data_IF_630734448720
#
_entry.id   IF_630734448720
#
_cell.length_a   1.000
_cell.length_b   1.000
_cell.length_c   1.000
_cell.angle_alpha   90.00
_cell.angle_beta   90.00
_cell.angle_gamma   90.00
#
_symmetry.space_group_name_H-M   'P 1'
#
loop_
_entity.id
_entity.type
_entity.pdbx_description
1 polymer ?
#
# COMPACT_ATOMS: atom_id res chain seq x y z
N UNK A 1 -19.01 -25.92 -5.64
CA UNK A 1 -17.98 -24.90 -5.89
C UNK A 1 -17.69 -23.60 -6.75
N UNK A 2 -17.14 -22.77 -5.82
CA UNK A 2 -17.02 -21.09 -6.19
C UNK A 2 -17.11 -21.20 -8.01
N UNK A 3 -17.62 -20.46 -8.79
CA UNK A 3 -17.34 -20.18 -10.48
C UNK A 3 -15.91 -19.24 -10.01
N UNK A 4 -15.58 -19.59 -11.19
CA UNK A 4 -13.83 -19.34 -11.34
C UNK A 4 -13.60 -18.92 -12.73
N UNK A 5 -12.67 -17.69 -12.86
CA UNK A 5 -12.62 -17.56 -14.25
C UNK A 5 -11.07 -16.74 -14.68
N UNK A 6 -10.65 -17.21 -15.52
CA UNK A 6 -8.64 -16.86 -15.70
C UNK A 6 -8.74 -15.53 -15.43
N UNK A 7 -7.92 -14.88 -14.87
CA UNK A 7 -7.78 -13.09 -14.73
C UNK A 7 -7.41 -12.91 -16.29
N UNK A 8 -6.92 -11.32 -16.53
CA UNK A 8 -6.06 -10.82 -17.61
C UNK A 8 -4.71 -11.73 -17.71
N UNK A 9 -4.55 -12.28 -18.77
CA UNK A 9 -3.41 -12.72 -19.74
C UNK A 9 -2.14 -11.80 -19.00
N UNK A 10 -1.21 -12.34 -18.37
CA UNK A 10 0.15 -11.69 -17.57
C UNK A 10 -0.33 -11.27 -16.17
N UNK A 11 -1.67 -11.55 -15.77
CA UNK A 11 -1.84 -11.06 -14.38
C UNK A 11 -0.50 -11.42 -13.50
N UNK A 12 -0.63 -10.63 -11.91
CA UNK A 12 -0.41 -8.93 -12.22
C UNK A 12 -0.41 -8.04 -13.21
N UNK A 13 -0.67 -7.49 -13.78
CA UNK A 13 0.21 -6.71 -14.86
C UNK A 13 0.82 -5.21 -14.73
N UNK A 14 0.50 -4.45 -13.50
CA UNK A 14 0.96 -3.20 -13.27
C UNK A 14 2.21 -3.72 -11.71
N UNK A 15 3.46 -3.38 -12.32
CA UNK A 15 4.22 -3.72 -11.25
C UNK A 15 4.23 -3.00 -9.83
N UNK A 16 4.47 -3.62 -8.52
CA UNK A 16 4.66 -2.72 -7.74
C UNK A 16 5.46 -3.92 -6.49
N UNK A 17 5.26 -3.23 -5.35
CA UNK A 17 5.80 -4.05 -4.14
C UNK A 17 4.98 -5.30 -3.41
N UNK A 18 4.66 -6.69 -4.06
CA UNK A 18 3.98 -7.37 -3.73
C UNK A 18 4.43 -8.96 -3.95
N UNK A 19 3.76 -9.50 -3.42
CA UNK A 19 4.00 -11.42 -3.75
C UNK A 19 2.52 -11.76 -4.07
N UNK A 20 2.57 -12.76 -4.64
CA UNK A 20 1.45 -13.33 -5.69
C UNK A 20 0.92 -15.11 -5.51
N UNK A 21 -0.23 -14.91 -4.86
CA UNK A 21 -0.54 -16.54 -4.44
C UNK A 21 -1.04 -16.81 -5.91
N UNK A 22 -2.19 -17.85 -4.94
CA UNK A 22 -3.53 -18.30 -5.58
C UNK A 22 -4.06 -17.27 -6.63
N UNK A 23 -4.00 -17.20 -8.02
CA UNK A 23 -5.18 -16.29 -8.53
C UNK A 23 -6.36 -16.23 -8.93
N UNK A 24 -6.75 -17.35 -8.59
CA UNK A 24 -8.33 -18.24 -8.28
C UNK A 24 -8.71 -17.96 -6.93
N UNK A 25 -7.94 -17.44 -6.03
CA UNK A 25 -8.14 -16.99 -4.74
C UNK A 25 -9.58 -15.63 -4.51
N UNK A 26 -10.03 -15.37 -3.46
CA UNK A 26 -11.35 -14.67 -3.84
C UNK A 26 -10.89 -13.46 -2.42
N UNK A 27 -9.47 -13.60 -2.24
CA UNK A 27 -8.83 -12.42 -0.75
C UNK A 27 -7.53 -11.46 -1.57
N UNK A 28 -7.72 -10.49 -1.41
CA UNK A 28 -6.21 -9.88 -1.84
C UNK A 28 -6.22 -8.77 -0.41
N UNK A 29 -5.32 -8.43 -0.16
CA UNK A 29 -4.62 -8.31 0.91
C UNK A 29 -3.39 -7.38 1.08
N UNK A 30 -4.22 -5.96 1.83
CA UNK A 30 -3.06 -4.97 1.61
C UNK A 30 -2.51 -4.41 2.92
N UNK A 31 -1.33 -4.37 3.12
CA UNK A 31 -0.50 -4.19 4.16
C UNK A 31 -0.05 -2.81 4.66
N UNK A 32 -0.81 -2.13 4.19
CA UNK A 32 -1.17 -0.40 3.73
C UNK A 32 0.71 -0.01 4.36
N UNK A 33 1.32 0.89 5.50
CA UNK A 33 2.36 0.89 5.66
C UNK A 33 3.44 -0.05 6.11
N UNK A 34 2.49 -1.28 6.73
CA UNK A 34 3.49 -2.51 6.71
C UNK A 34 4.00 -2.94 6.09
N UNK A 35 5.64 -3.89 6.55
CA UNK A 35 6.05 -4.63 6.00
C UNK A 35 5.85 -5.64 6.45
N UNK A 36 5.48 -7.13 6.38
CA UNK A 36 5.13 -7.78 6.99
C UNK A 36 5.95 -9.21 6.30
N UNK A 37 5.36 -10.64 6.53
CA UNK A 37 5.46 -11.79 5.80
C UNK A 37 4.15 -11.85 4.88
N UNK A 38 4.46 -10.43 3.52
CA UNK A 38 3.51 -11.11 2.91
C UNK A 38 3.53 -12.42 1.89
N UNK A 39 4.47 -13.04 1.61
CA UNK A 39 4.69 -14.40 1.41
C UNK A 39 3.67 -15.58 1.81
N UNK A 40 3.90 -15.47 3.64
CA UNK A 40 3.39 -16.44 4.46
C UNK A 40 1.94 -15.90 4.27
N UNK A 41 1.45 -14.72 4.28
CA UNK A 41 0.09 -14.00 4.13
C UNK A 41 -0.37 -14.70 2.20
N UNK A 42 0.05 -14.64 1.24
CA UNK A 42 0.13 -15.35 0.00
C UNK A 42 -0.16 -16.99 -0.06
N UNK A 43 0.97 -17.50 0.75
CA UNK A 43 0.87 -19.08 1.34
C UNK A 43 -0.71 -19.42 2.08
N UNK A 44 -0.94 -18.53 2.85
CA UNK A 44 -2.15 -18.73 3.55
C UNK A 44 -3.77 -18.77 3.15
N UNK A 45 -3.31 -18.42 1.55
CA UNK A 45 -4.06 -18.30 0.82
C UNK A 45 -4.55 -16.96 0.42
N UNK A 46 -4.30 -16.12 0.05
CA UNK A 46 -4.20 -14.84 -0.79
C UNK A 46 -3.84 -14.64 -1.99
N UNK A 47 -4.61 -14.28 -2.62
CA UNK A 47 -4.44 -14.06 -3.96
C UNK A 47 -3.16 -13.14 -4.64
N UNK A 48 -3.27 -12.35 -3.88
CA UNK A 48 -1.88 -10.91 -3.98
C UNK A 48 -2.37 -10.03 -2.51
N UNK A 49 -0.68 -10.01 -2.36
CA UNK A 49 -0.13 -8.76 -0.64
C UNK A 49 0.74 -8.55 -1.23
N UNK A 50 0.55 -6.91 -0.81
CA UNK A 50 1.41 -6.23 -0.91
C UNK A 50 1.41 -4.69 -0.09
N UNK A 51 2.08 -3.76 0.14
CA UNK A 51 2.52 -2.50 0.44
C UNK A 51 1.57 -1.72 0.22
N UNK A 52 0.85 -0.82 0.07
CA UNK A 52 0.27 0.84 -0.30
C UNK A 52 0.36 1.72 0.74
N UNK A 53 1.55 3.31 -0.07
CA UNK A 53 2.36 4.38 1.22
C UNK A 53 2.08 5.27 0.56
N UNK A 54 0.65 4.92 -0.49
CA UNK A 54 0.43 6.69 -1.60
C UNK A 54 -1.24 6.48 -1.78
N UNK A 55 -1.99 7.55 -1.36
CA UNK A 55 -3.45 7.97 -1.41
C UNK A 55 -3.73 8.35 -3.11
N UNK A 56 -2.88 8.02 -4.23
CA UNK A 56 -2.73 8.18 -5.22
C UNK A 56 -2.16 7.01 -6.06
N UNK A 57 -1.19 7.61 -6.77
CA UNK A 57 -0.48 6.19 -7.71
C UNK A 57 -0.94 4.85 -7.30
N UNK A 58 -0.21 4.71 -5.84
CA UNK A 58 -0.47 3.58 -5.57
C UNK A 58 -2.01 2.80 -5.47
N UNK A 59 -3.11 3.38 -4.93
CA UNK A 59 -4.17 3.40 -4.84
C UNK A 59 -4.76 2.62 -6.23
N UNK A 60 -4.28 3.17 -7.37
CA UNK A 60 -4.43 3.18 -8.68
C UNK A 60 -3.78 1.78 -9.15
N UNK A 61 -2.45 1.45 -8.46
CA UNK A 61 -2.12 0.09 -8.94
C UNK A 61 -2.59 -0.62 -8.51
N UNK A 62 -3.39 -0.71 -6.96
CA UNK A 62 -4.10 -1.80 -6.31
C UNK A 62 -4.95 -1.88 -7.57
N UNK A 63 -5.93 -0.65 -7.64
CA UNK A 63 -7.34 -1.07 -8.52
C UNK A 63 -7.03 -1.57 -10.11
N UNK A 64 -6.34 -1.39 -10.90
CA UNK A 64 -5.90 -1.32 -11.73
C UNK A 64 -5.53 -3.60 -11.67
N UNK A 65 -4.74 -3.70 -10.77
CA UNK A 65 -4.11 -4.95 -10.59
C UNK A 65 -5.78 -5.93 -10.29
N UNK A 66 -6.44 -5.29 -9.49
CA UNK A 66 -7.81 -6.56 -8.59
C UNK A 66 -8.72 -6.00 -9.84
N UNK A 67 -9.11 -5.21 -10.85
CA UNK A 67 -10.61 -5.37 -11.55
C UNK A 67 -9.56 -6.52 -12.67
N UNK A 68 -8.42 -6.33 -12.87
CA UNK A 68 -8.04 -7.67 -13.91
C UNK A 68 -8.22 -8.85 -14.15
N UNK A 69 -8.48 -9.03 -12.38
CA UNK A 69 -8.75 -10.45 -12.11
C UNK A 69 -10.37 -10.37 -11.37
N UNK A 70 -11.13 -10.94 -11.94
CA UNK A 70 -12.72 -11.07 -11.65
C UNK A 70 -12.72 -12.25 -10.13
N UNK A 71 -11.61 -12.94 -10.21
CA UNK A 71 -11.80 -14.01 -9.12
C UNK A 71 -11.98 -12.78 -7.48
N UNK A 72 -11.18 -11.92 -7.46
CA UNK A 72 -11.03 -10.96 -6.58
C UNK A 72 -12.01 -10.68 -5.87
N UNK A 73 -12.46 -10.74 -4.86
CA UNK A 73 -13.86 -10.45 -4.34
C UNK A 73 -13.74 -9.33 -2.93
N UNK A 74 -12.56 -10.26 -2.29
CA UNK A 74 -12.66 -9.45 -0.92
C UNK A 74 -10.89 -8.66 -0.79
N UNK A 75 -10.98 -7.39 -0.44
CA UNK A 75 -10.14 -6.67 0.35
C UNK A 75 -9.57 -6.59 1.38
N UNK A 76 -8.55 -7.02 2.19
CA UNK A 76 -8.04 -6.74 3.65
C UNK A 76 -7.08 -5.46 3.70
N UNK A 77 -7.42 -4.98 4.53
CA UNK A 77 -6.59 -3.90 5.12
C UNK A 77 -5.67 -3.81 6.41
N UNK A 78 -4.89 -4.14 6.38
CA UNK A 78 -4.29 -4.59 7.67
C UNK A 78 -2.57 -3.73 7.49
N UNK A 79 -2.21 -3.59 8.87
CA UNK A 79 -0.85 -3.06 9.31
C UNK A 79 -0.86 -1.50 9.36
N UNK A 80 -0.36 -0.42 10.09
CA UNK A 80 -0.29 0.53 10.18
C UNK A 80 -0.45 1.28 9.12
N UNK A 81 -1.15 2.28 9.57
CA UNK A 81 -1.87 3.37 8.67
C UNK A 81 -0.70 4.56 8.14
N UNK A 82 -0.25 5.19 7.33
CA UNK A 82 0.60 5.76 6.60
C UNK A 82 0.21 7.14 7.35
N UNK A 83 0.72 7.83 8.13
CA UNK A 83 0.80 9.21 8.43
C UNK A 83 0.79 10.21 7.47
N UNK A 84 0.01 11.11 7.31
CA UNK A 84 -0.14 12.48 5.82
C UNK A 84 -0.83 11.57 4.76
N UNK A 85 -0.19 10.52 4.23
CA UNK A 85 -1.07 9.87 3.14
C UNK A 85 -2.33 9.14 3.49
N UNK A 86 -2.52 8.97 4.72
CA UNK A 86 -3.59 7.77 4.86
C UNK A 86 -4.18 6.74 3.87
N UNK A 87 -3.15 6.06 3.51
CA UNK A 87 -3.63 5.13 2.08
C UNK A 87 -5.11 4.31 2.66
N UNK A 88 -4.63 3.73 3.82
CA UNK A 88 -5.86 2.91 3.93
C UNK A 88 -7.03 3.63 4.24
N UNK A 89 -7.54 4.76 4.37
CA UNK A 89 -8.57 5.33 5.11
C UNK A 89 -9.19 5.91 3.24
N UNK A 90 -8.10 6.20 2.61
CA UNK A 90 -8.31 7.18 1.61
C UNK A 90 -8.89 5.55 0.42
N UNK A 91 -8.23 4.43 0.31
CA UNK A 91 -8.74 3.67 -0.37
C UNK A 91 -10.44 2.60 -0.07
N UNK A 92 -10.88 3.07 1.35
CA UNK A 92 -11.66 3.11 2.03
C UNK A 92 -12.93 4.09 1.29
N UNK A 93 -12.49 5.57 1.28
CA UNK A 93 -12.83 6.31 0.79
C UNK A 93 -13.56 6.29 -0.51
N UNK A 94 -12.55 5.81 -1.30
CA UNK A 94 -12.48 5.38 -2.91
C UNK A 94 -13.67 4.78 -3.17
N UNK A 95 -13.43 3.65 -2.44
CA UNK A 95 -14.70 2.40 -2.91
C UNK A 95 -15.62 3.15 -2.30
N UNK A 96 -16.32 3.49 -1.52
CA UNK A 96 -17.20 4.11 -0.91
C UNK A 96 -18.01 5.18 -2.12
N UNK A 97 -17.03 6.13 -2.16
CA UNK A 97 -17.54 7.25 -2.91
C UNK A 97 -17.57 7.80 -3.86
N UNK A 98 -16.32 7.21 -4.52
CA UNK A 98 -15.34 6.86 -5.86
C UNK A 98 -14.47 8.43 -5.62
N UNK A 99 -14.84 9.41 -7.15
CA UNK A 99 -14.15 11.14 -7.28
C UNK A 99 -14.55 11.58 -7.41
N UNK A 100 -14.16 12.69 -7.58
CA UNK A 100 -15.16 14.15 -8.11
C UNK A 100 -14.00 15.32 -8.65
N UNK A 101 -13.96 15.43 -10.02
CA UNK A 101 -13.03 16.12 -10.60
C UNK A 101 -11.39 15.56 -10.08
N UNK A 102 -11.57 13.65 -10.19
CA UNK A 102 -10.46 13.17 -10.10
C UNK A 102 -9.98 13.20 -8.19
N UNK A 103 -10.38 13.85 -7.74
CA UNK A 103 -10.42 14.02 -6.31
C UNK A 103 -11.39 12.80 -5.17
N UNK A 104 -10.53 12.00 -4.62
CA UNK A 104 -11.29 11.19 -3.51
C UNK A 104 -12.19 11.57 -2.87
N UNK A 105 -13.28 11.50 -2.92
CA UNK A 105 -14.93 11.99 -1.58
C UNK A 105 -14.57 11.59 -0.94
N UNK A 106 -14.23 12.30 0.20
CA UNK A 106 -14.46 11.90 2.22
C UNK A 106 -12.53 11.40 2.19
N UNK A 107 -11.88 11.68 1.16
CA UNK A 107 -10.06 11.18 1.58
C UNK A 107 -9.58 12.29 2.32
N UNK A 108 -8.79 12.07 4.07
CA UNK A 108 -8.29 12.77 4.37
C UNK A 108 -7.04 13.03 4.19
N UNK A 109 -6.08 12.31 3.03
CA UNK A 109 -4.83 12.03 3.07
C UNK A 109 -4.66 13.09 2.06
N UNK A 110 -3.29 13.23 2.05
CA UNK A 110 -2.38 14.30 1.48
C UNK A 110 -2.58 15.07 0.26
N UNK A 111 -2.72 14.03 -0.61
CA UNK A 111 -3.07 14.47 -2.09
C UNK A 111 -4.24 13.37 -2.83
N UNK A 112 -4.97 12.67 -2.64
CA UNK A 112 -5.63 11.78 -2.24
C UNK A 112 -6.79 11.90 -4.06
N UNK A 113 -5.62 12.29 -5.11
CA UNK A 113 -6.13 12.50 -6.38
C UNK A 113 -5.79 11.30 -7.37
N UNK A 114 -6.77 10.42 -8.35
CA UNK A 114 -6.53 9.75 -8.43
C UNK A 114 -7.04 10.14 -10.56
N UNK A 115 -5.67 9.96 -11.21
CA UNK A 115 -5.37 10.49 -12.52
C UNK A 115 -5.76 9.33 -13.91
N UNK A 116 -5.03 8.17 -13.55
CA UNK A 116 -4.90 7.26 -14.73
C UNK A 116 -6.39 6.04 -14.63
N UNK A 117 -7.12 5.76 -13.47
CA UNK A 117 -8.16 5.30 -13.68
C UNK A 117 -9.30 6.29 -14.33
N UNK A 118 -10.22 5.38 -15.51
CA UNK A 118 -11.66 5.74 -15.56
C UNK A 118 -12.56 5.48 -14.90
N UNK A 119 -13.71 6.87 -14.71
CA UNK A 119 -14.68 6.26 -14.15
C UNK A 119 -15.46 4.45 -14.13
N UNK A 120 -15.37 3.93 -15.38
CA UNK A 120 -15.89 3.05 -15.17
C UNK A 120 -14.75 1.96 -14.29
N UNK A 121 -13.28 1.98 -14.65
CA UNK A 121 -12.46 0.86 -13.39
C UNK A 121 -12.95 1.42 -12.37
N UNK A 122 -13.38 2.38 -12.05
CA UNK A 122 -13.59 2.87 -10.23
C UNK A 122 -15.24 1.86 -10.18
N UNK A 123 -15.74 2.07 -10.72
CA UNK A 123 -17.30 1.40 -10.67
C UNK A 123 -16.59 0.60 -10.74
N UNK A 124 -16.36 -0.57 -11.36
CA UNK A 124 -16.07 -2.13 -11.36
C UNK A 124 -15.00 -2.29 -10.19
N UNK A 125 -14.48 -1.49 -9.92
CA UNK A 125 -13.78 -1.83 -8.12
C UNK A 125 -14.44 -1.74 -7.24
N UNK A 126 -15.61 -0.93 -7.18
CA UNK A 126 -16.47 -0.52 -6.12
C UNK A 126 -17.51 -1.86 -6.15
N UNK A 127 -17.86 -2.39 -7.41
CA UNK A 127 -19.08 -3.13 -7.81
C UNK A 127 -18.06 -5.02 -7.17
N UNK A 128 -16.92 -5.02 -7.52
CA UNK A 128 -15.88 -6.05 -7.22
C UNK A 128 -15.72 -6.87 -6.29
N UNK A 129 -15.04 -5.75 -5.14
CA UNK A 129 -14.41 -6.32 -3.77
C UNK A 129 -15.67 -6.04 -2.83
N UNK A 130 -15.40 -6.36 -1.48
CA UNK A 130 -15.62 -5.86 -0.54
C UNK A 130 -14.19 -5.48 0.16
N UNK A 131 -14.86 -4.34 1.09
CA UNK A 131 -13.20 -4.00 1.78
C UNK A 131 -13.85 -4.74 3.25
N UNK A 132 -12.65 -5.54 3.68
CA UNK A 132 -12.75 -5.54 5.13
C UNK A 132 -11.35 -5.32 5.79
N UNK A 133 -12.26 -4.30 6.88
CA UNK A 133 -10.87 -3.37 7.54
C UNK A 133 -10.94 -4.04 8.93
N UNK A 134 -9.30 -4.34 8.85
CA UNK A 134 -8.76 -5.09 10.26
C UNK A 134 -7.10 -4.07 10.66
N UNK A 135 -7.23 -2.74 10.57
CA UNK A 135 -6.29 -1.49 10.32
C UNK A 135 -5.34 -1.78 11.67
N UNK A 136 -4.38 -1.27 12.02
CA UNK A 136 -3.82 -1.27 13.02
C UNK A 136 -3.53 -2.78 13.57
N UNK A 137 -3.27 -3.41 13.08
CA UNK A 137 -3.23 -5.36 13.22
C UNK A 137 -2.41 -5.54 11.88
N UNK A 138 -1.30 -6.40 12.66
CA UNK A 138 0.46 -6.69 12.20
C UNK A 138 0.37 -8.20 12.89
N UNK A 139 -0.90 -8.79 13.05
CA UNK A 139 -0.93 -9.90 13.87
C UNK A 139 -0.67 -11.36 12.40
N UNK A 140 -0.03 -11.99 12.15
CA UNK A 140 -0.25 -12.98 10.56
C UNK A 140 -1.07 -13.34 11.36
N UNK A 141 -1.61 -13.83 12.33
CA UNK A 141 -2.37 -15.22 12.84
C UNK A 141 -3.86 -14.92 12.71
N UNK A 142 -4.04 -13.37 12.92
CA UNK A 142 -5.57 -12.79 12.71
C UNK A 142 -5.58 -12.69 11.61
N UNK A 143 -5.07 -11.97 10.32
CA UNK A 143 -4.71 -11.82 9.07
C UNK A 143 -4.89 -13.03 8.30
N UNK A 144 -4.52 -14.27 8.78
CA UNK A 144 -4.17 -16.21 7.77
C UNK A 144 -6.22 -16.28 8.36
N UNK A 145 -6.55 -15.87 9.96
CA UNK A 145 -8.05 -16.02 10.40
C UNK A 145 -8.96 -15.63 9.21
N UNK A 146 -8.67 -14.12 8.99
CA UNK A 146 -9.40 -13.77 7.94
C UNK A 146 -9.71 -13.90 6.61
N UNK A 147 -8.20 -14.74 6.17
CA UNK A 147 -8.70 -15.14 5.08
C UNK A 147 -8.82 -16.33 4.80
N UNK A 148 -9.18 -17.22 5.67
CA UNK A 148 -9.83 -18.56 5.66
C UNK A 148 -11.49 -17.80 5.49
N UNK A 149 -11.44 -17.02 6.73
CA UNK A 149 -13.06 -16.54 6.68
C UNK A 149 -13.77 -16.62 5.35
N UNK A 150 -13.11 -15.62 5.01
CA UNK A 150 -13.20 -14.91 4.06
C UNK A 150 -13.36 -15.87 2.25
N UNK A 151 -12.39 -16.68 2.37
CA UNK A 151 -12.49 -17.76 1.36
C UNK A 151 -13.68 -18.58 1.81
N UNK A 152 -13.93 -19.09 2.57
CA UNK A 152 -15.03 -19.74 2.92
C UNK A 152 -16.52 -18.94 2.38
N UNK A 153 -16.31 -17.84 2.40
CA UNK A 153 -17.44 -17.19 2.10
C UNK A 153 -17.63 -16.69 0.46
N UNK A 154 -16.14 -17.08 -0.48
CA UNK A 154 -16.42 -17.06 -1.57
C UNK A 154 -17.49 -17.20 -2.38
N UNK A 155 -17.90 -16.21 -2.99
CA UNK A 155 -19.20 -15.79 -4.08
C UNK A 155 -18.99 -16.57 -5.47
N UNK A 156 -17.81 -16.56 -5.92
CA UNK A 156 -17.30 -17.09 -6.58
C UNK A 156 -16.83 -15.71 -7.81
N UNK A 157 -16.23 -15.92 -8.99
CA UNK A 157 -15.84 -14.57 -9.87
C UNK A 157 -17.16 -13.33 -9.91
N UNK A 158 -16.81 -12.33 -10.21
CA UNK A 158 -17.36 -11.04 -11.13
C UNK A 158 -17.83 -11.93 -12.31
N UNK A 159 -19.03 -12.02 -12.91
CA UNK A 159 -19.27 -12.37 -13.93
C UNK A 159 -19.24 -11.36 -15.04
N UNK A 160 -18.10 -10.75 -14.85
CA UNK A 160 -18.05 -9.54 -15.96
C UNK A 160 -16.43 -10.11 -16.80
N UNK A 161 -15.60 -9.71 -17.92
CA UNK A 161 -14.80 -9.82 -18.08
C UNK A 161 -13.46 -9.00 -17.24
N UNK A 162 -12.37 -9.52 -17.62
CA UNK A 162 -11.29 -8.48 -17.02
C UNK A 162 -11.20 -7.22 -17.30
N UNK A 163 -11.02 -5.90 -16.93
CA UNK A 163 -10.77 -4.98 -17.20
C UNK A 163 -8.86 -4.57 -17.29
N UNK A 164 -8.18 -4.64 -18.09
CA UNK A 164 -7.02 -4.06 -18.12
C UNK A 164 -6.95 -2.50 -17.91
N UNK A 165 -5.95 -1.65 -17.34
CA UNK A 165 -6.21 -0.41 -17.04
C UNK A 165 -4.42 0.01 -17.54
N UNK A 166 -4.30 1.22 -18.32
CA UNK A 166 -2.82 1.64 -18.17
C UNK A 166 -2.52 2.43 -16.90
N UNK A 167 -1.65 2.10 -16.16
CA UNK A 167 -1.57 2.96 -15.03
C UNK A 167 0.05 3.70 -15.23
N UNK A 168 0.06 4.97 -15.65
CA UNK A 168 1.23 5.45 -16.37
C UNK A 168 2.95 5.74 -15.08
N UNK A 169 3.34 5.24 -14.93
CA UNK A 169 4.66 5.65 -13.81
C UNK A 169 5.17 6.53 -14.44
N UNK A 170 5.29 7.57 -13.83
CA UNK A 170 6.23 8.81 -14.29
C UNK A 170 8.04 8.70 -14.09
N UNK A 171 7.99 7.67 -12.93
CA UNK A 171 9.46 6.96 -12.69
C UNK A 171 10.35 6.54 -13.62
N UNK A 172 9.88 6.21 -14.32
CA UNK A 172 10.55 6.26 -16.40
C UNK A 172 10.47 7.68 -16.69
N UNK A 173 11.64 8.92 -16.44
CA UNK A 173 12.06 9.70 -17.18
C UNK A 173 11.57 9.75 -18.68
N UNK A 174 11.38 10.31 -19.25
CA UNK A 174 11.12 10.97 -20.66
C UNK A 174 10.11 11.89 -21.11
N UNK A 175 11.00 13.15 -21.20
CA UNK A 175 10.26 14.29 -21.84
C UNK A 175 8.89 14.06 -22.93
N UNK A 176 7.45 14.79 -22.64
CA UNK A 176 7.15 14.71 -23.46
C UNK A 176 6.44 16.42 -22.82
N UNK A 177 6.47 17.56 -23.75
CA UNK A 177 5.69 18.47 -23.31
C UNK A 177 5.06 18.97 -24.33
N UNK A 178 3.77 18.47 -24.30
CA UNK A 178 2.58 18.70 -25.43
C UNK A 178 1.79 20.00 -24.89
N UNK A 179 1.80 21.36 -25.57
CA UNK A 179 0.89 22.20 -25.15
C UNK A 179 -0.73 22.38 -25.95
N UNK A 180 -1.54 22.64 -24.85
CA UNK A 180 -2.28 23.28 -25.78
C UNK A 180 -3.37 23.63 -24.38
N UNK A 181 -3.69 24.83 -23.91
CA UNK A 181 -5.07 25.58 -24.07
C UNK A 181 -6.40 25.44 -22.70
N UNK A 182 -6.30 26.77 -22.18
CA UNK A 182 -7.29 27.16 -21.44
C UNK A 182 -7.49 26.94 -20.11
N UNK A 183 -7.89 28.51 -18.97
CA UNK A 183 -8.31 28.54 -17.77
C UNK A 183 -9.19 27.95 -17.13
N UNK A 184 -9.98 27.71 -15.99
CA UNK A 184 -10.10 28.15 -14.97
C UNK A 184 -9.50 27.42 -13.45
N UNK A 185 -9.69 27.69 -12.83
CA UNK A 185 -9.53 26.86 -11.52
C UNK A 185 -8.52 26.26 -10.91
N UNK A 186 -7.67 26.55 -10.39
CA UNK A 186 -6.37 26.32 -9.70
C UNK A 186 -5.77 24.72 -10.68
N UNK A 187 -4.84 25.93 -12.09
CA UNK A 187 -3.86 25.44 -12.38
C UNK A 187 -3.62 24.13 -12.24
N UNK A 188 -3.36 22.79 -13.33
CA UNK A 188 -3.45 21.62 -12.54
C UNK A 188 -1.49 21.85 -12.49
N UNK A 189 -0.42 22.75 -12.82
CA UNK A 189 0.50 23.31 -12.58
C UNK A 189 0.58 23.50 -10.88
N UNK A 190 -0.07 24.43 -10.39
CA UNK A 190 -0.20 24.72 -9.23
C UNK A 190 -0.48 23.70 -8.29
N UNK A 191 -1.42 22.99 -8.83
CA UNK A 191 -1.72 21.79 -7.69
C UNK A 191 -0.41 20.63 -7.60
N UNK A 192 0.14 20.81 -9.01
CA UNK A 192 1.21 19.85 -8.92
C UNK A 192 2.32 20.21 -7.99
N UNK A 193 2.81 21.72 -8.49
CA UNK A 193 3.29 22.54 -7.39
C UNK A 193 3.45 22.61 -6.05
N UNK A 194 2.25 22.23 -5.41
CA UNK A 194 1.79 22.03 -4.13
C UNK A 194 2.25 20.77 -3.94
N UNK A 195 2.03 19.50 -4.51
CA UNK A 195 1.98 18.36 -4.71
C UNK A 195 3.60 18.18 -4.31
N UNK A 196 4.59 18.64 -5.56
CA UNK A 196 6.07 18.32 -5.43
C UNK A 196 6.85 19.28 -4.19
N UNK A 197 6.06 20.17 -3.14
CA UNK A 197 6.62 20.51 -2.01
C UNK A 197 5.94 20.19 -1.08
N UNK A 198 4.73 18.69 -1.36
CA UNK A 198 4.35 18.27 -0.30
C UNK A 198 5.20 16.97 -0.13
N UNK A 199 5.88 16.35 -1.17
CA UNK A 199 6.39 15.36 -1.38
C UNK A 199 8.20 15.59 -0.62
N UNK A 200 8.62 17.42 -0.98
CA UNK A 200 9.46 17.48 -0.15
C UNK A 200 9.98 17.68 1.20
N UNK A 201 8.48 17.93 1.71
CA UNK A 201 8.38 18.21 3.33
C UNK A 201 8.25 16.87 3.76
N UNK A 202 7.76 15.90 2.85
CA UNK A 202 7.43 14.31 3.55
C UNK A 202 9.17 13.70 3.56
N UNK A 203 9.63 13.80 2.18
CA UNK A 203 11.17 13.72 2.32
C UNK A 203 11.75 14.29 3.48
N UNK A 204 12.01 15.76 4.29
CA UNK A 204 12.81 15.90 4.80
C UNK A 204 11.86 15.37 6.50
N UNK A 205 10.46 14.90 6.53
CA UNK A 205 10.53 14.37 7.81
C UNK A 205 10.85 13.29 7.66
N UNK A 206 10.45 12.16 6.62
CA UNK A 206 11.43 11.12 6.60
C UNK A 206 12.77 10.76 7.17
N UNK A 207 13.59 11.60 6.56
CA UNK A 207 15.06 12.47 7.07
C UNK A 207 14.99 12.39 8.86
N UNK A 208 14.52 13.12 9.00
CA UNK A 208 14.33 13.20 10.20
C UNK A 208 14.19 12.04 11.40
N UNK A 209 13.02 11.38 10.70
CA UNK A 209 12.48 10.26 11.14
C UNK A 209 13.58 9.48 11.46
N UNK A 210 14.49 8.60 10.34
CA UNK A 210 15.51 8.19 9.98
C UNK A 210 17.20 8.43 11.06
N UNK A 211 17.08 10.04 10.79
CA UNK A 211 18.16 10.49 11.83
C UNK A 211 17.97 10.11 13.16
N UNK A 212 16.87 10.54 13.72
CA UNK A 212 16.08 10.09 15.19
C UNK A 212 16.54 8.58 15.48
N UNK A 213 15.99 7.54 14.76
CA UNK A 213 16.29 6.38 15.08
C UNK A 213 18.19 6.04 14.98
N UNK A 214 18.83 6.51 13.74
CA UNK A 214 20.15 6.48 14.14
C UNK A 214 20.82 6.93 15.12
N UNK A 215 20.47 7.91 15.40
CA UNK A 215 21.09 8.94 17.02
C UNK A 215 20.58 7.85 17.96
N UNK A 216 19.48 7.38 18.31
CA UNK A 216 19.20 6.44 19.19
C UNK A 216 20.00 4.82 19.04
N UNK A 217 19.84 4.46 18.00
CA UNK A 217 21.09 3.36 17.49
C UNK A 217 22.29 3.44 18.10
N UNK A 218 22.71 4.89 17.80
CA UNK A 218 24.32 5.08 18.31
C UNK A 218 24.44 5.86 19.51
N UNK A 219 23.36 6.09 20.37
CA UNK A 219 23.36 6.49 21.53
C UNK A 219 22.99 4.69 22.40
N UNK A 220 22.44 3.69 22.27
CA UNK A 220 22.38 2.33 22.39
C UNK A 220 23.98 1.74 22.34
N UNK A 221 24.52 1.84 20.82
CA UNK A 221 25.94 1.55 20.95
C UNK A 221 27.17 1.65 21.65
N UNK A 222 26.82 3.05 22.08
CA UNK A 222 27.53 3.77 22.95
C UNK A 222 27.52 3.09 24.16
N UNK A 223 26.27 3.52 24.81
CA UNK A 223 26.32 2.71 26.30
C UNK A 223 26.56 1.28 25.94
N UNK A 224 26.15 0.39 25.63
CA UNK A 224 27.08 -1.12 25.31
C UNK A 224 27.97 -0.97 25.53
N UNK A 225 28.88 -0.53 24.93
CA UNK A 225 30.19 -0.52 25.05
C UNK A 225 30.94 0.48 26.07
N UNK A 226 30.33 1.10 26.51
CA UNK A 226 31.04 1.82 27.95
C UNK A 226 30.59 0.93 28.88
N UNK A 227 29.36 0.13 29.43
CA UNK A 227 28.95 -0.90 30.28
C UNK A 227 29.87 -2.14 29.79
N UNK A 228 30.09 -2.68 28.80
CA UNK A 228 31.16 -3.49 28.58
C UNK A 228 32.64 -3.46 29.03
N UNK A 229 33.34 -2.17 29.02
CA UNK A 229 34.62 -1.71 29.53
C UNK A 229 34.33 -1.65 30.60
N UNK A 230 33.49 -0.69 31.26
CA UNK A 230 33.56 -1.20 32.92
C UNK A 230 33.10 -2.31 33.07
N UNK A 231 32.58 -3.53 32.92
CA UNK A 231 32.43 -4.87 33.51
C UNK A 231 33.71 -5.32 33.39
N UNK A 232 34.56 -5.65 31.96
CA UNK A 232 35.41 -5.58 31.70
C UNK A 232 36.50 -5.28 32.94
N UNK A 233 36.53 -4.59 32.98
CA UNK A 233 37.59 -3.31 34.18
C UNK A 233 37.22 -4.34 35.42
N UNK A 234 35.93 -4.51 35.98
CA UNK A 234 35.64 -5.11 37.18
C UNK A 234 36.19 -6.35 37.34
N UNK A 235 35.87 -7.18 35.89
CA UNK A 235 36.33 -8.95 36.35
C UNK A 235 37.83 -8.51 36.29
N UNK A 236 38.77 -7.95 35.69
CA UNK A 236 39.81 -7.84 35.24
C UNK A 236 40.59 -7.54 36.84
N UNK A 237 39.85 -6.37 37.34
CA UNK A 237 40.39 -6.49 38.68
C UNK A 237 39.82 -7.40 39.56
N UNK A 238 39.42 -8.54 39.97
CA UNK A 238 38.69 -9.43 40.39
C UNK A 238 40.18 -10.48 40.09
N UNK A 239 40.16 -10.62 38.85
CA UNK A 239 41.24 -11.97 38.67
C UNK A 239 42.61 -11.17 39.20
N UNK A 240 42.82 -9.98 39.02
CA UNK A 240 44.22 -9.84 39.37
C UNK A 240 44.59 -9.54 41.09
N UNK A 241 43.62 -9.40 42.26
CA UNK A 241 43.05 -9.71 43.00
C UNK A 241 43.44 -11.04 44.02
N UNK A 242 43.30 -12.27 43.19
CA UNK A 242 43.10 -13.56 43.65
C UNK A 242 44.10 -13.99 43.29
#
# INVERSE_FOLDING_TARGET
MADKTSPASGWPKIQGDFHVGDEKSPVAVITVGSHLDEQAVCDAGAAICGSCKTENLGLEKIVANIIANPNIRFIITCGTEVKGHLSGQCLQALHKNGVEGGKIVGAEGAIPFIENLTEDAIKRFQEQVEIVDIMETEDLEVIKAKINELTAKDPGNLPKDPIVVEVKDDSAGGADAGENGEEAEMTAEVALITARMKVIQQSVTNIGLQNRFYAGVYSGKIEGLMIGLIMSFVILGFLLMG
#
